data_IF_402935218779
#
_entry.id   IF_402935218779
#
_cell.length_a   1.000
_cell.length_b   1.000
_cell.length_c   1.000
_cell.angle_alpha   90.00
_cell.angle_beta   90.00
_cell.angle_gamma   90.00
#
_symmetry.space_group_name_H-M   'P 1'
#
loop_
_entity.id
_entity.type
_entity.pdbx_description
1 polymer ?
#
# COMPACT_ATOMS: atom_id res chain seq x y z
N UNK A 1 7.73 -19.85 -6.37
CA UNK A 1 7.59 -18.78 -5.33
C UNK A 1 8.83 -19.43 -4.33
N UNK A 2 9.59 -17.72 -4.55
CA UNK A 2 10.72 -17.55 -3.42
C UNK A 2 10.66 -17.96 -2.16
N UNK A 3 11.85 -18.62 -1.05
CA UNK A 3 11.32 -18.70 0.31
C UNK A 3 11.18 -16.97 0.81
N UNK A 4 11.67 -15.92 0.47
CA UNK A 4 11.01 -14.80 0.99
C UNK A 4 9.43 -14.47 1.23
N UNK A 5 8.98 -14.84 0.05
CA UNK A 5 7.70 -14.86 -0.59
C UNK A 5 7.16 -15.45 0.54
N UNK A 6 7.55 -17.05 0.85
CA UNK A 6 6.56 -17.81 1.41
C UNK A 6 6.66 -17.29 3.03
N UNK A 7 7.75 -17.22 3.17
CA UNK A 7 8.01 -16.13 4.57
C UNK A 7 7.22 -15.07 5.04
N UNK A 8 7.11 -14.28 3.66
CA UNK A 8 6.44 -12.57 4.27
C UNK A 8 4.65 -13.44 4.01
N UNK A 9 3.99 -14.19 3.24
CA UNK A 9 2.73 -14.78 3.39
C UNK A 9 2.63 -15.34 4.74
N UNK A 10 3.62 -15.87 5.34
CA UNK A 10 3.30 -16.67 6.46
C UNK A 10 3.17 -15.73 7.78
N UNK A 11 3.65 -14.56 7.51
CA UNK A 11 3.86 -13.41 8.59
C UNK A 11 2.57 -12.45 8.84
N UNK A 12 2.00 -12.60 6.96
CA UNK A 12 1.13 -11.57 6.93
C UNK A 12 -0.24 -12.83 7.11
N UNK A 13 -0.43 -14.59 7.44
CA UNK A 13 -1.10 -15.16 7.50
C UNK A 13 -1.79 -14.70 8.98
N UNK A 14 -1.18 -14.66 9.75
CA UNK A 14 -1.46 -13.46 11.28
C UNK A 14 -2.54 -12.12 11.37
N UNK A 15 -2.19 -11.82 10.19
CA UNK A 15 -3.05 -10.49 10.05
C UNK A 15 -4.13 -10.64 9.20
N UNK A 16 -5.93 -10.03 9.07
CA UNK A 16 -6.51 -10.03 8.17
C UNK A 16 -6.55 -9.05 7.40
N UNK A 17 -5.74 -8.20 7.04
CA UNK A 17 -5.46 -7.32 6.62
C UNK A 17 -5.16 -7.49 5.02
N UNK A 18 -5.55 -6.93 3.80
CA UNK A 18 -5.72 -6.65 2.33
C UNK A 18 -3.78 -6.82 1.61
N UNK A 19 -2.80 -6.69 2.77
CA UNK A 19 -1.60 -6.81 2.56
C UNK A 19 -1.08 -8.42 1.95
N UNK A 20 -2.06 -9.30 2.30
CA UNK A 20 -1.46 -10.92 1.68
C UNK A 20 -2.20 -10.93 0.42
N UNK A 21 -3.25 -10.33 0.19
CA UNK A 21 -3.65 -10.27 -1.05
C UNK A 21 -2.99 -9.72 -2.42
N UNK A 22 -2.23 -8.23 -1.91
CA UNK A 22 -1.87 -7.52 -2.14
C UNK A 22 -0.14 -8.36 -2.76
N UNK A 23 0.43 -9.15 -2.24
CA UNK A 23 1.65 -10.16 -2.31
C UNK A 23 1.02 -11.15 -3.12
N UNK A 24 0.32 -11.44 -2.97
CA UNK A 24 -0.14 -12.45 -3.43
C UNK A 24 -0.82 -12.42 -5.28
N UNK A 25 -1.41 -11.52 -5.29
CA UNK A 25 -1.49 -10.52 -6.43
C UNK A 25 -0.47 -9.83 -7.58
N UNK A 26 0.77 -9.53 -6.94
CA UNK A 26 1.83 -9.54 -7.36
C UNK A 26 2.81 -9.90 -7.84
N UNK A 27 2.91 -11.40 -6.91
CA UNK A 27 3.33 -12.78 -7.45
C UNK A 27 2.90 -13.12 -8.60
N UNK A 28 1.46 -13.55 -9.01
CA UNK A 28 0.44 -13.88 -9.97
C UNK A 28 0.78 -13.05 -11.05
N UNK A 29 0.71 -11.67 -11.53
CA UNK A 29 0.79 -10.96 -12.05
C UNK A 29 1.92 -10.64 -12.57
N UNK A 30 3.13 -11.19 -11.85
CA UNK A 30 4.26 -10.41 -12.04
C UNK A 30 4.56 -8.94 -12.82
N UNK A 31 3.69 -8.52 -11.60
CA UNK A 31 3.75 -6.83 -12.42
C UNK A 31 5.34 -5.93 -11.92
N UNK A 32 5.87 -5.46 -12.58
CA UNK A 32 6.70 -4.48 -12.30
C UNK A 32 6.19 -3.19 -11.55
N UNK A 33 5.19 -2.81 -11.77
CA UNK A 33 4.54 -1.79 -10.64
C UNK A 33 3.33 -1.60 -10.30
N UNK A 34 2.64 -1.96 -8.76
CA UNK A 34 1.34 -1.98 -8.12
C UNK A 34 0.87 -0.46 -7.85
N UNK A 35 -0.18 -0.26 -7.91
CA UNK A 35 -0.59 1.02 -7.35
C UNK A 35 -1.65 0.39 -6.02
N UNK A 36 -1.54 1.30 -5.74
CA UNK A 36 -1.54 1.71 -3.98
C UNK A 36 -2.33 2.60 -3.68
N UNK A 37 -4.02 2.59 -3.01
CA UNK A 37 -4.48 3.74 -2.66
C UNK A 37 -3.90 4.77 -1.51
N UNK A 38 -3.83 5.42 -1.56
CA UNK A 38 -3.15 6.40 -0.47
C UNK A 38 -3.92 5.95 1.21
N UNK A 39 -4.86 5.87 1.31
CA UNK A 39 -6.17 5.31 2.09
C UNK A 39 -5.93 4.21 2.86
N UNK A 40 -5.38 2.80 2.05
CA UNK A 40 -4.78 1.59 2.42
C UNK A 40 -3.50 1.96 3.31
N UNK A 41 -2.82 2.80 2.54
CA UNK A 41 -1.47 2.63 3.41
C UNK A 41 -1.66 3.63 4.63
N UNK A 42 -2.47 4.22 4.84
CA UNK A 42 -2.17 4.89 5.86
C UNK A 42 -3.16 4.18 6.53
N UNK A 43 -3.96 3.03 6.11
CA UNK A 43 -4.86 2.41 7.17
C UNK A 43 -3.78 1.05 7.88
N UNK A 44 -3.12 0.95 6.74
CA UNK A 44 -1.72 -0.18 7.22
C UNK A 44 -0.64 0.41 8.01
N UNK A 45 -0.32 1.52 8.24
CA UNK A 45 0.42 2.12 9.11
C UNK A 45 -0.07 1.83 9.94
N UNK A 46 -1.25 2.69 10.58
CA UNK A 46 -1.98 2.46 11.43
C UNK A 46 -2.28 1.29 12.08
N UNK A 47 -2.46 0.31 11.50
CA UNK A 47 -2.81 -1.04 12.27
C UNK A 47 -1.94 -1.49 12.61
N UNK A 48 -0.36 -1.64 11.61
CA UNK A 48 -0.14 -2.86 11.51
C UNK A 48 1.66 -2.31 10.71
N UNK A 49 2.26 -1.26 11.08
CA UNK A 49 3.44 -0.63 10.80
C UNK A 49 4.47 -1.52 10.64
N UNK A 50 4.56 -2.56 10.92
CA UNK A 50 5.47 -3.57 10.95
C UNK A 50 5.39 -4.35 9.95
N UNK A 51 4.35 -5.13 10.00
CA UNK A 51 4.34 -5.63 8.46
C UNK A 51 4.13 -5.09 7.36
N UNK A 52 3.34 -3.71 7.61
CA UNK A 52 3.80 -2.73 6.16
C UNK A 52 4.57 -2.72 5.61
N UNK A 53 5.99 -2.68 6.55
CA UNK A 53 7.37 -2.14 5.96
C UNK A 53 8.10 -3.41 5.67
N UNK A 54 7.66 -4.54 6.10
CA UNK A 54 8.02 -5.76 5.62
C UNK A 54 7.16 -6.34 4.10
N UNK A 55 6.39 -5.61 3.84
CA UNK A 55 5.68 -5.74 2.53
C UNK A 55 6.52 -4.66 1.71
N UNK A 56 6.81 -3.53 2.02
CA UNK A 56 7.15 -2.51 1.50
C UNK A 56 8.76 -3.07 0.98
N UNK A 57 9.80 -3.36 1.70
CA UNK A 57 11.08 -4.00 1.51
C UNK A 57 10.68 -4.91 0.63
N UNK A 58 10.05 -6.06 0.71
CA UNK A 58 10.09 -6.67 -0.48
C UNK A 58 9.69 -7.11 -2.00
N UNK A 59 8.61 -5.29 -1.94
CA UNK A 59 7.88 -5.49 -3.45
C UNK A 59 9.31 -4.49 -3.87
N UNK A 60 9.82 -3.46 -2.94
CA UNK A 60 11.28 -3.31 -3.77
C UNK A 60 12.83 -4.16 -4.10
N UNK A 61 12.67 -4.65 -3.37
CA UNK A 61 13.51 -6.22 -3.52
C UNK A 61 13.46 -6.67 -4.69
N UNK A 62 11.82 -7.08 -5.16
CA UNK A 62 11.56 -7.59 -6.05
C UNK A 62 11.95 -6.41 -7.67
N UNK A 63 12.14 -5.40 -7.19
CA UNK A 63 12.47 -4.26 -8.40
C UNK A 63 10.76 -3.52 -8.85
N UNK A 64 10.02 -3.73 -7.73
CA UNK A 64 8.57 -3.56 -7.87
C UNK A 64 8.10 -1.83 -7.64
N UNK A 65 7.75 -1.19 -8.57
CA UNK A 65 7.57 0.45 -8.20
C UNK A 65 6.33 0.15 -7.68
N UNK A 66 6.33 1.04 -6.46
CA UNK A 66 4.72 1.15 -5.35
C UNK A 66 4.15 2.70 -5.97
N UNK A 67 3.35 2.49 -6.40
CA UNK A 67 2.63 4.22 -6.97
C UNK A 67 1.44 4.49 -6.42
N UNK A 68 1.71 5.15 -5.35
CA UNK A 68 0.54 5.84 -4.56
C UNK A 68 -0.47 6.34 -5.50
N UNK A 69 -1.55 5.58 -5.21
CA UNK A 69 -2.67 6.61 -5.62
C UNK A 69 -3.15 7.47 -4.84
N UNK A 70 -2.60 8.53 -5.00
CA UNK A 70 -3.64 9.48 -4.05
C UNK A 70 -4.86 9.77 -5.13
N UNK A 71 -5.69 9.52 -3.89
CA UNK A 71 -7.14 9.45 -4.19
C UNK A 71 -7.06 11.21 -3.56
N UNK A 72 -7.21 12.10 -4.78
CA UNK A 72 -7.52 13.16 -4.50
C UNK A 72 -8.60 14.13 -3.13
N UNK A 73 -7.60 14.60 -2.37
CA UNK A 73 -8.77 14.50 -1.06
C UNK A 73 -9.73 15.37 -1.39
N UNK A 74 -10.95 15.17 -1.07
CA UNK A 74 -12.00 16.00 -1.52
C UNK A 74 -12.24 17.17 -0.25
N UNK A 75 -11.34 18.15 -0.11
CA UNK A 75 -11.06 19.27 0.03
C UNK A 75 -10.30 20.27 -0.92
N UNK A 76 -10.96 20.21 -1.48
CA UNK A 76 -10.75 21.72 -2.28
C UNK A 76 -11.75 21.93 -2.80
N UNK A 77 -12.97 22.33 -1.76
CA UNK A 77 -14.08 23.45 -1.53
C UNK A 77 -13.25 24.48 -0.56
N UNK A 78 -12.28 24.69 -0.46
CA UNK A 78 -11.74 26.11 -0.47
C UNK A 78 -12.41 27.27 -0.61
N UNK A 79 -13.83 27.69 -0.59
CA UNK A 79 -14.08 29.01 -0.65
C UNK A 79 -13.34 29.89 -0.14
N UNK A 80 -12.47 30.15 -0.73
CA UNK A 80 -12.08 31.38 0.26
C UNK A 80 -12.90 32.48 -0.61
N UNK A 81 -13.72 32.99 0.46
CA UNK A 81 -14.15 34.39 -0.18
C UNK A 81 -13.44 35.28 0.48
N UNK A 82 -13.37 36.02 -0.57
CA UNK A 82 -12.57 37.97 -0.42
C UNK A 82 -13.56 38.50 0.68
N UNK A 83 -12.93 38.76 1.21
CA UNK A 83 -13.83 40.01 2.21
C UNK A 83 -13.73 41.40 1.16
N UNK A 84 -15.06 41.75 0.83
CA UNK A 84 -15.11 42.81 0.02
C UNK A 84 -15.64 43.61 1.25
N UNK A 85 -14.87 44.93 1.16
CA UNK A 85 -15.17 45.94 2.37
C UNK A 85 -16.73 46.95 1.58
#
# INVERSE_FOLDING_TARGET
MDKATESLLRDLEASPTDLKKLVVSAVWRQCNAIAIEAEAITRWERDDPARWASVQEWLLGKGITITVLRSRPATETHRAAPPQG
#
